data_IF_671334673614
#
_entry.id   IF_671334673614
#
_cell.length_a   1.000
_cell.length_b   1.000
_cell.length_c   1.000
_cell.angle_alpha   90.00
_cell.angle_beta   90.00
_cell.angle_gamma   90.00
#
_symmetry.space_group_name_H-M   'P 1'
#
loop_
_entity.id
_entity.type
_entity.pdbx_description
1 polymer ?
#
# COMPACT_ATOMS: atom_id res chain seq x y z
N UNK A 1 4.16 -1.53 26.33
CA UNK A 1 5.29 -1.49 25.14
C UNK A 1 4.86 -2.26 24.97
N UNK A 2 4.18 -2.26 23.48
CA UNK A 2 3.83 -4.21 22.73
C UNK A 2 4.96 -3.53 21.75
N UNK A 3 5.78 -4.55 22.18
CA UNK A 3 7.00 -5.10 20.72
C UNK A 3 6.77 -5.08 19.11
N UNK A 4 7.19 -4.10 18.44
CA UNK A 4 7.19 -3.51 17.10
C UNK A 4 8.20 -5.74 16.59
N UNK A 5 7.15 -6.43 15.93
CA UNK A 5 7.62 -7.48 15.05
C UNK A 5 8.69 -7.35 14.97
N UNK A 6 9.94 -8.19 15.25
CA UNK A 6 11.41 -8.46 14.68
C UNK A 6 10.77 -8.17 13.13
N UNK A 7 11.52 -7.56 12.32
CA UNK A 7 12.10 -7.90 11.34
C UNK A 7 12.76 -8.98 10.46
N UNK A 8 12.49 -9.76 11.21
CA UNK A 8 13.35 -11.23 10.79
C UNK A 8 13.01 -11.92 9.25
N UNK A 9 13.80 -11.93 8.77
CA UNK A 9 13.77 -12.44 7.01
C UNK A 9 13.24 -12.73 6.41
N UNK A 10 12.20 -12.28 6.11
CA UNK A 10 10.81 -12.53 4.95
C UNK A 10 11.25 -14.09 4.48
N UNK A 11 11.12 -15.54 4.80
CA UNK A 11 11.46 -17.10 4.44
C UNK A 11 10.49 -16.62 2.94
N UNK A 12 11.29 -16.66 2.24
CA UNK A 12 10.43 -16.74 0.92
C UNK A 12 10.04 -18.22 0.67
N UNK A 13 8.37 -18.14 0.75
CA UNK A 13 8.11 -19.66 0.22
C UNK A 13 7.82 -20.02 -1.31
N UNK A 14 8.40 -21.23 -1.70
CA UNK A 14 8.52 -21.50 -3.26
C UNK A 14 6.89 -21.68 -3.72
N UNK A 15 5.98 -21.41 -4.32
CA UNK A 15 4.68 -21.21 -4.42
C UNK A 15 4.14 -21.73 -5.74
N UNK A 16 3.72 -22.84 -6.01
CA UNK A 16 3.79 -22.98 -7.40
C UNK A 16 2.01 -22.49 -7.70
N UNK A 17 1.94 -21.37 -9.03
CA UNK A 17 1.68 -20.88 -9.27
C UNK A 17 0.93 -21.16 -11.40
N UNK A 18 -0.21 -21.13 -11.38
CA UNK A 18 -0.64 -20.95 -12.90
C UNK A 18 -0.47 -20.09 -13.71
N UNK A 19 0.17 -19.60 -14.31
CA UNK A 19 0.46 -18.24 -15.12
C UNK A 19 -0.33 -18.60 -16.75
N UNK A 20 -0.75 -17.50 -17.19
CA UNK A 20 -1.07 -17.87 -18.45
C UNK A 20 0.35 -17.95 -19.29
N UNK A 21 0.26 -19.35 -20.59
CA UNK A 21 1.64 -19.62 -21.28
C UNK A 21 2.13 -18.59 -22.24
N UNK A 22 1.14 -17.68 -22.38
CA UNK A 22 1.87 -16.51 -23.66
C UNK A 22 2.29 -15.29 -22.83
N UNK A 23 1.89 -14.93 -21.59
CA UNK A 23 2.39 -13.89 -20.79
C UNK A 23 3.87 -15.06 -20.35
N UNK A 24 3.60 -15.81 -20.22
CA UNK A 24 4.97 -16.67 -19.53
C UNK A 24 5.67 -16.83 -21.09
N UNK A 25 5.61 -17.14 -22.07
CA UNK A 25 6.50 -16.93 -23.14
C UNK A 25 7.45 -15.69 -23.36
N UNK A 26 6.17 -14.48 -22.99
CA UNK A 26 6.93 -13.12 -23.00
C UNK A 26 7.78 -12.52 -22.18
N UNK A 27 7.35 -13.02 -20.60
CA UNK A 27 8.26 -12.93 -19.70
C UNK A 27 9.72 -13.45 -19.91
N UNK A 28 9.94 -14.45 -20.43
CA UNK A 28 10.89 -15.34 -20.41
C UNK A 28 11.77 -14.81 -21.92
N UNK A 29 11.50 -14.62 -22.73
CA UNK A 29 11.70 -13.77 -23.80
C UNK A 29 12.56 -12.36 -23.08
N UNK A 30 11.78 -11.26 -22.50
CA UNK A 30 12.34 -10.41 -22.22
C UNK A 30 13.75 -10.68 -20.78
N UNK A 31 13.60 -11.84 -20.65
CA UNK A 31 14.76 -12.16 -19.31
C UNK A 31 14.49 -11.62 -18.33
N UNK A 32 13.13 -11.13 -17.86
CA UNK A 32 12.29 -11.01 -16.67
C UNK A 32 12.24 -11.61 -15.28
N UNK A 33 12.57 -11.54 -14.02
CA UNK A 33 12.31 -12.33 -12.80
C UNK A 33 11.65 -12.63 -12.22
N UNK A 34 10.51 -13.65 -13.03
CA UNK A 34 8.85 -13.44 -12.44
C UNK A 34 8.86 -13.45 -10.68
N UNK A 35 9.53 -13.87 -10.28
CA UNK A 35 9.74 -14.28 -8.78
C UNK A 35 9.73 -12.30 -8.29
N UNK A 36 10.87 -11.78 -8.47
CA UNK A 36 10.97 -10.50 -8.21
C UNK A 36 9.48 -9.67 -8.92
N UNK A 37 9.00 -9.40 -10.42
CA UNK A 37 7.88 -8.61 -10.41
C UNK A 37 6.46 -9.12 -9.52
N UNK A 38 6.46 -10.55 -9.38
CA UNK A 38 5.25 -10.81 -8.87
C UNK A 38 5.18 -10.10 -7.41
N UNK A 39 6.54 -10.94 -6.47
CA UNK A 39 7.02 -10.41 -5.04
C UNK A 39 6.42 -8.32 -5.23
N UNK A 40 6.76 -7.71 -5.82
CA UNK A 40 6.64 -6.36 -6.00
C UNK A 40 5.10 -6.13 -6.39
N UNK A 41 4.29 -6.48 -7.15
CA UNK A 41 2.83 -6.65 -7.72
C UNK A 41 2.58 -7.10 -6.37
N UNK A 42 2.66 -7.76 -5.67
CA UNK A 42 1.58 -8.37 -4.34
C UNK A 42 1.95 -7.04 -3.89
N UNK A 43 2.79 -6.78 -2.97
CA UNK A 43 3.32 -5.74 -2.49
C UNK A 43 2.34 -4.61 -2.99
N UNK A 44 2.31 -4.25 -3.95
CA UNK A 44 1.72 -2.66 -4.50
C UNK A 44 -0.11 -3.40 -3.81
N UNK A 45 0.21 -4.17 -4.38
CA UNK A 45 -1.62 -4.92 -4.59
C UNK A 45 -1.81 -4.70 -2.73
N UNK A 46 -1.24 -5.67 -1.97
CA UNK A 46 -1.69 -5.28 -0.53
C UNK A 46 -1.40 -4.24 0.03
N UNK A 47 -0.45 -2.91 -0.72
CA UNK A 47 -0.60 -2.18 0.20
C UNK A 47 -1.73 -0.92 -0.67
N UNK A 48 -2.43 -0.93 -1.60
CA UNK A 48 -3.46 -0.42 -1.98
C UNK A 48 -4.56 -0.49 -1.19
N UNK A 49 -4.78 -2.33 -1.52
CA UNK A 49 -5.72 -2.88 -0.47
C UNK A 49 -6.12 -2.53 0.98
N UNK A 50 -4.70 -1.85 1.88
CA UNK A 50 -4.49 -1.59 3.51
C UNK A 50 -4.95 0.07 3.29
N UNK A 51 -4.28 0.74 1.92
CA UNK A 51 -4.88 2.24 2.56
C UNK A 51 -6.19 2.61 2.14
N UNK A 52 -7.04 1.63 1.22
CA UNK A 52 -8.25 1.71 1.16
C UNK A 52 -9.11 1.29 2.24
N UNK A 53 -9.11 0.41 3.15
CA UNK A 53 -9.36 -0.26 4.24
C UNK A 53 -9.23 0.62 5.52
N UNK A 54 -7.83 1.43 5.21
CA UNK A 54 -7.49 2.51 5.95
C UNK A 54 -8.80 3.57 6.00
N UNK A 55 -8.50 3.91 5.01
CA UNK A 55 -9.93 5.32 3.92
C UNK A 55 -11.00 4.95 4.34
N UNK A 56 -11.79 3.87 4.44
CA UNK A 56 -12.77 3.15 4.81
C UNK A 56 -13.26 3.72 6.40
N UNK A 57 -11.95 3.21 7.05
CA UNK A 57 -12.08 2.81 8.54
C UNK A 57 -11.68 4.30 9.35
N UNK A 58 -11.04 5.09 8.17
CA UNK A 58 -11.21 6.69 9.16
C UNK A 58 -12.11 7.67 8.39
N UNK A 59 -12.71 7.32 7.54
CA UNK A 59 -13.50 7.92 6.23
C UNK A 59 -14.51 8.99 7.52
N UNK A 60 -15.08 8.71 8.80
CA UNK A 60 -15.90 9.46 9.31
C UNK A 60 -15.53 10.41 10.16
N UNK A 61 -13.68 9.79 10.92
CA UNK A 61 -12.76 10.62 11.05
C UNK A 61 -12.20 12.23 10.21
N UNK A 62 -11.90 11.26 9.22
CA UNK A 62 -11.46 12.44 8.29
C UNK A 62 -12.42 13.30 7.72
N UNK A 63 -14.04 13.26 7.94
CA UNK A 63 -14.98 13.70 7.64
C UNK A 63 -15.44 14.76 8.94
N UNK A 64 -15.45 14.07 9.71
CA UNK A 64 -15.90 15.31 11.24
C UNK A 64 -14.36 16.14 11.55
N UNK A 65 -13.28 16.18 10.99
CA UNK A 65 -12.24 16.87 11.36
C UNK A 65 -12.15 17.82 9.59
N UNK A 66 -12.96 17.64 8.54
CA UNK A 66 -12.63 18.13 7.76
C UNK A 66 -13.76 19.53 7.77
N UNK A 67 -15.13 19.18 8.49
CA UNK A 67 -16.64 19.67 8.64
C UNK A 67 -15.71 20.69 9.94
N UNK A 68 -15.04 20.30 11.05
CA UNK A 68 -14.58 21.45 11.87
C UNK A 68 -13.08 22.36 11.13
N UNK A 69 -12.41 22.06 10.11
CA UNK A 69 -11.83 23.08 9.35
C UNK A 69 -12.65 24.20 8.81
N UNK A 70 -13.49 23.56 8.28
CA UNK A 70 -14.36 24.17 7.45
C UNK A 70 -15.24 25.65 8.10
N UNK A 71 -15.43 25.29 9.16
CA UNK A 71 -16.34 26.10 10.12
C UNK A 71 -15.29 26.76 11.16
N UNK A 72 -14.26 25.88 11.75
CA UNK A 72 -13.33 26.76 12.75
C UNK A 72 -12.19 27.07 11.93
N UNK A 73 -11.81 27.07 10.68
CA UNK A 73 -10.64 27.26 9.95
C UNK A 73 -9.69 26.18 10.22
N UNK A 74 -8.33 26.55 9.46
CA UNK A 74 -7.58 25.79 10.33
C UNK A 74 -6.42 26.15 11.26
N UNK A 75 -6.07 25.77 12.33
CA UNK A 75 -5.03 25.94 13.21
C UNK A 75 -3.69 26.62 12.61
N UNK A 76 -3.52 27.51 13.02
CA UNK A 76 -2.73 28.70 12.63
C UNK A 76 -2.55 29.30 11.03
N UNK A 77 -3.85 29.25 10.55
CA UNK A 77 -3.56 29.96 9.08
C UNK A 77 -3.28 31.02 9.16
N UNK A 78 -3.27 31.79 10.12
CA UNK A 78 -3.05 33.59 10.72
C UNK A 78 -1.52 33.37 10.42
N UNK A 79 -0.80 32.31 10.62
CA UNK A 79 0.87 32.68 11.05
C UNK A 79 1.18 31.63 9.51
N UNK A 80 0.77 31.62 8.38
CA UNK A 80 1.30 31.10 7.06
C UNK A 80 1.83 32.31 6.58
N UNK A 81 3.44 32.17 5.63
CA UNK A 81 3.76 33.05 5.18
C UNK A 81 3.48 32.26 3.77
N UNK A 82 3.57 32.80 2.86
CA UNK A 82 3.93 32.12 1.45
C UNK A 82 5.06 32.52 0.83
#
# INVERSE_FOLDING_TARGET
>A
MERAPEEGKVKKKATNLSIREDLLGIARQDGLNLSNLLESALIDYCRRKKEAQWLEENQPGITAYNERIDGNGVFGAKYRRF
#
